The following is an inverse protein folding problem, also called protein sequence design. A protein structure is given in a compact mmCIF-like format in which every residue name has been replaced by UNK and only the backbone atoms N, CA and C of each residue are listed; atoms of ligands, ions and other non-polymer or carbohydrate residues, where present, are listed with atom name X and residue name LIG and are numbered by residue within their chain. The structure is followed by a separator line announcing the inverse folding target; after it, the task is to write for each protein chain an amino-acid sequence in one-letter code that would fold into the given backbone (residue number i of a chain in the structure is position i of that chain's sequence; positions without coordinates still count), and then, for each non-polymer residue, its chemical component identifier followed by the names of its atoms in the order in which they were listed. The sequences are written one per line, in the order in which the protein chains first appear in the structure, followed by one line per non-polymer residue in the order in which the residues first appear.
data_IF_580638719428
#
_entry.id   IF_580638719428
#
_cell.length_a   1.000
_cell.length_b   1.000
_cell.length_c   1.000
_cell.angle_alpha   90.00
_cell.angle_beta   90.00
_cell.angle_gamma   90.00
#
_symmetry.space_group_name_H-M   'P 1'
#
loop_
_entity.id
_entity.type
_entity.pdbx_description
1 polymer ?
#
# COMPACT_ATOMS: atom_id res chain seq x y z
N UNK A 1 -21.63 -1.27 4.59
CA UNK A 1 -21.79 -2.20 3.74
C UNK A 1 -20.83 -2.27 2.83
N UNK A 2 -20.53 -3.29 2.07
CA UNK A 2 -19.33 -3.95 0.93
C UNK A 2 -19.30 -2.97 0.02
N UNK A 3 -20.50 -3.07 -0.68
CA UNK A 3 -21.58 -2.09 -2.10
C UNK A 3 -20.99 -2.94 -3.28
N UNK A 4 -20.65 -2.62 -4.46
CA UNK A 4 -19.90 -3.43 -5.46
C UNK A 4 -18.94 -4.34 -5.25
N UNK A 5 -17.93 -4.23 -3.69
CA UNK A 5 -16.79 -4.95 -3.50
C UNK A 5 -16.69 -6.30 -3.07
N UNK A 6 -18.61 -6.66 -2.50
CA UNK A 6 -18.69 -7.91 -2.49
C UNK A 6 -18.80 -8.78 -3.37
N UNK A 7 -18.64 -8.73 -4.74
CA UNK A 7 -18.42 -9.54 -5.59
C UNK A 7 -16.70 -9.98 -5.93
N UNK A 8 -15.96 -9.06 -5.24
CA UNK A 8 -14.52 -9.52 -5.00
C UNK A 8 -14.11 -10.42 -4.07
N UNK A 9 -14.51 -9.69 -2.79
CA UNK A 9 -14.46 -10.92 -1.83
C UNK A 9 -15.33 -12.39 -1.57
N UNK A 10 -15.94 -12.37 -3.02
CA UNK A 10 -16.61 -13.82 -3.04
C UNK A 10 -15.74 -14.77 -3.96
N UNK A 11 -15.22 -13.93 -5.41
CA UNK A 11 -14.57 -14.28 -6.24
C UNK A 11 -13.27 -14.69 -5.69
N UNK A 12 -12.56 -14.00 -4.72
CA UNK A 12 -11.48 -14.13 -3.68
C UNK A 12 -11.41 -15.57 -3.07
N UNK A 13 -12.66 -15.64 -1.78
CA UNK A 13 -13.12 -16.71 -1.59
C UNK A 13 -13.33 -18.72 -1.91
N UNK A 14 -14.12 -17.72 -3.83
CA UNK A 14 -13.99 -18.90 -4.58
C UNK A 14 -12.47 -19.53 -5.05
N UNK A 15 -11.50 -18.86 -5.26
CA UNK A 15 -10.37 -19.12 -5.74
C UNK A 15 -10.02 -19.40 -4.38
N UNK A 16 -9.47 -19.40 -3.53
CA UNK A 16 -9.10 -20.22 -2.25
C UNK A 16 -9.59 -21.51 -2.14
N UNK A 17 -10.84 -21.83 -2.22
CA UNK A 17 -11.52 -23.08 -2.05
C UNK A 17 -11.38 -23.73 -2.92
N UNK A 18 -11.26 -23.32 -4.74
CA UNK A 18 -10.59 -23.93 -5.12
C UNK A 18 -9.30 -24.02 -5.64
N UNK A 19 -8.81 -23.77 -4.48
CA UNK A 19 -6.84 -23.67 -4.52
C UNK A 19 -6.09 -23.39 -6.30
N UNK A 20 -6.65 -22.03 -6.73
CA UNK A 20 -6.28 -21.67 -7.36
C UNK A 20 -5.54 -20.62 -7.43
N UNK A 21 -5.07 -20.05 -6.29
CA UNK A 21 -4.19 -19.63 -5.43
C UNK A 21 -3.25 -20.14 -4.98
N UNK A 22 -1.81 -20.83 -5.08
CA UNK A 22 -0.96 -21.49 -4.54
C UNK A 22 -0.59 -21.20 -2.65
N UNK A 23 0.13 -22.65 -2.17
CA UNK A 23 0.16 -21.89 -0.84
C UNK A 23 0.78 -20.72 -0.26
N UNK A 24 0.81 -20.41 0.75
CA UNK A 24 1.58 -19.21 1.24
C UNK A 24 2.86 -19.70 1.22
N UNK A 25 3.45 -21.00 1.58
CA UNK A 25 4.63 -21.33 1.42
C UNK A 25 5.38 -21.38 -0.27
N UNK A 26 4.51 -21.44 -0.96
CA UNK A 26 4.55 -21.21 -2.27
C UNK A 26 5.20 -19.79 -2.69
N UNK A 27 3.80 -18.70 -2.34
CA UNK A 27 3.57 -17.26 -2.36
C UNK A 27 5.11 -16.72 -2.28
N UNK A 28 5.89 -17.52 -0.80
CA UNK A 28 7.21 -16.83 -0.51
C UNK A 28 8.02 -17.01 -1.09
N UNK A 29 8.39 -18.79 -2.03
CA UNK A 29 9.58 -18.77 -3.03
C UNK A 29 8.98 -18.04 -4.03
N UNK A 30 8.45 -17.14 -4.51
CA UNK A 30 8.31 -16.28 -5.44
C UNK A 30 8.65 -14.99 -5.91
N UNK A 31 8.64 -14.44 -6.89
CA UNK A 31 9.04 -13.17 -6.97
C UNK A 31 7.65 -12.34 -6.78
N UNK A 32 8.39 -11.31 -6.10
CA UNK A 32 6.77 -10.30 -5.86
C UNK A 32 6.14 -10.03 -7.47
N UNK A 33 6.58 -9.57 -8.44
CA UNK A 33 6.17 -9.30 -9.77
C UNK A 33 5.44 -10.49 -10.11
N UNK A 34 5.71 -11.62 -9.56
CA UNK A 34 5.45 -13.08 -10.14
C UNK A 34 4.25 -13.75 -8.83
N UNK A 35 3.42 -12.94 -7.90
CA UNK A 35 2.80 -12.99 -7.24
C UNK A 35 1.93 -11.54 -7.12
N UNK A 36 1.98 -10.85 -7.66
CA UNK A 36 1.65 -10.20 -8.08
C UNK A 36 0.69 -9.56 -9.41
N UNK A 37 1.19 -10.52 -10.55
CA UNK A 37 0.24 -11.07 -11.70
C UNK A 37 -0.68 -12.52 -11.28
N UNK A 38 -0.09 -13.15 -10.15
CA UNK A 38 -1.26 -14.06 -9.81
C UNK A 38 -2.62 -13.75 -8.94
N UNK A 39 -2.16 -12.42 -8.31
CA UNK A 39 -2.92 -11.66 -7.29
C UNK A 39 -4.16 -10.95 -8.65
N UNK A 40 -3.51 -10.12 -9.43
CA UNK A 40 -4.60 -9.43 -10.59
C UNK A 40 -4.74 -10.23 -11.52
N UNK A 41 -5.12 -11.58 -11.17
CA UNK A 41 -5.27 -12.84 -12.16
C UNK A 41 -7.24 -12.74 -11.81
N UNK A 42 -7.53 -12.19 -10.12
CA UNK A 42 -8.51 -12.19 -9.62
C UNK A 42 -9.09 -10.59 -10.12
N UNK A 43 -10.32 -10.72 -10.85
CA UNK A 43 -11.22 -9.13 -10.93
C UNK A 43 -11.10 -8.42 -9.91
N UNK A 44 -11.01 -7.53 -10.00
CA UNK A 44 -11.23 -6.40 -8.75
C UNK A 44 -9.71 -6.30 -7.81
N UNK A 45 -9.08 -7.14 -8.38
CA UNK A 45 -7.34 -6.83 -7.69
C UNK A 45 -6.62 -6.21 -8.94
N UNK A 46 -6.45 -4.71 -8.29
CA UNK A 46 -5.55 -4.46 -8.70
C UNK A 46 -3.91 -4.13 -8.40
N UNK A 47 -2.84 -3.28 -8.87
CA UNK A 47 -1.46 -3.68 -8.61
C UNK A 47 -1.78 -2.75 -7.36
N UNK A 48 -2.20 -1.97 -6.78
CA UNK A 48 -2.21 -1.33 -5.17
C UNK A 48 -2.45 -2.55 -4.30
N UNK A 49 -3.57 -3.23 -4.93
CA UNK A 49 -4.19 -4.03 -3.82
C UNK A 49 -3.05 -5.48 -3.59
N UNK A 50 -2.64 -5.53 -4.37
CA UNK A 50 -1.84 -6.88 -4.65
C UNK A 50 -0.31 -6.37 -4.13
N UNK A 51 -0.09 -5.26 -4.69
CA UNK A 51 1.41 -4.88 -3.57
C UNK A 51 0.67 -4.74 -1.90
N UNK A 52 -0.30 -4.32 -1.55
CA UNK A 52 -0.68 -3.99 -0.06
C UNK A 52 -0.59 -5.32 0.44
N UNK A 53 -1.27 -6.44 -0.45
CA UNK A 53 -1.10 -7.45 -0.24
C UNK A 53 -0.11 -8.65 0.49
N UNK A 54 0.99 -8.09 -0.49
CA UNK A 54 2.64 -8.42 -0.87
C UNK A 54 3.57 -8.06 0.71
N UNK A 55 3.31 -6.49 0.99
CA UNK A 55 3.76 -6.18 2.00
C UNK A 55 3.48 -5.89 3.44
N UNK A 56 1.50 -6.65 3.91
CA UNK A 56 1.31 -6.82 4.91
C UNK A 56 1.25 -8.39 5.44
N UNK A 57 0.76 -9.03 3.97
CA UNK A 57 0.61 -10.61 4.19
C UNK A 57 2.13 -11.25 4.28
N UNK A 58 2.61 -10.97 3.28
CA UNK A 58 4.06 -11.47 2.34
C UNK A 58 5.48 -11.26 3.02
N UNK A 59 5.45 -9.98 3.42
CA UNK A 59 6.57 -8.80 3.79
C UNK A 59 7.64 -8.87 2.94
N UNK A 60 6.61 -8.62 1.79
CA UNK A 60 7.69 -8.46 0.27
C UNK A 60 7.33 -7.21 0.12
N UNK A 61 8.73 -6.34 -0.06
CA UNK A 61 8.91 -4.85 0.36
C UNK A 61 9.01 -4.06 -1.12
N UNK A 62 9.94 -4.92 -2.25
CA UNK A 62 10.37 -4.49 -3.29
C UNK A 62 9.67 -3.60 -4.09
N UNK A 63 8.03 -4.00 -4.18
CA UNK A 63 7.05 -3.43 -5.36
C UNK A 63 6.32 -2.50 -4.20
N UNK A 64 6.28 -1.20 -4.03
CA UNK A 64 5.43 0.13 -3.73
C UNK A 64 4.23 -0.21 -4.07
N UNK A 65 3.18 0.05 -3.32
CA UNK A 65 1.35 0.16 -3.61
C UNK A 65 1.07 1.77 -3.96
N UNK A 66 2.07 2.13 -4.95
CA UNK A 66 1.84 3.23 -5.16
C UNK A 66 0.50 3.63 -5.91
N UNK A 67 -0.11 4.62 -5.18
CA UNK A 67 -2.00 5.28 -4.84
C UNK A 67 -1.27 6.82 -5.56
N UNK A 68 -2.08 7.68 -5.71
CA UNK A 68 -2.43 8.80 -5.96
C UNK A 68 -2.25 9.73 -5.07
N UNK A 69 -2.53 9.37 -3.50
CA UNK A 69 -1.65 10.23 -2.55
C UNK A 69 -0.50 10.44 -2.59
N UNK A 70 0.41 8.91 -2.79
CA UNK A 70 1.62 8.95 -2.70
C UNK A 70 2.04 9.50 -4.20
N UNK A 71 1.65 9.27 -5.01
CA UNK A 71 2.08 10.01 -6.15
C UNK A 71 2.68 11.47 -6.26
N UNK A 72 1.64 12.09 -5.35
CA UNK A 72 1.67 14.09 -5.41
C UNK A 72 1.95 14.10 -4.14
N UNK A 73 2.23 13.40 -3.37
CA UNK A 73 3.30 13.79 -2.38
C UNK A 73 4.83 13.40 -3.00
N UNK A 74 5.28 12.56 -3.22
CA UNK A 74 6.34 12.28 -3.56
C UNK A 74 6.68 13.30 -5.27
N UNK A 75 6.02 13.28 -6.07
CA UNK A 75 6.10 14.63 -7.22
C UNK A 75 6.53 16.18 -6.48
N UNK A 76 5.57 16.52 -5.28
CA UNK A 76 5.72 17.45 -4.56
C UNK A 76 7.10 17.50 -3.81
N UNK A 77 7.07 16.69 -3.13
CA UNK A 77 8.70 16.64 -2.11
C UNK A 77 9.98 16.51 -3.05
N UNK A 78 9.74 15.71 -3.82
CA UNK A 78 11.07 15.12 -4.90
C UNK A 78 11.39 16.22 -6.07
N UNK A 79 10.22 16.82 -6.69
CA UNK A 79 10.49 17.26 -7.63
C UNK A 79 10.08 16.71 -9.30
N UNK A 80 9.62 15.80 -9.38
CA UNK A 80 9.31 14.46 -9.95
C UNK A 80 8.63 14.24 -10.33
N UNK A 81 8.08 14.29 -12.17
CA UNK A 81 6.59 14.07 -12.54
C UNK A 81 6.27 12.50 -12.47
N UNK A 82 4.83 13.31 -11.72
CA UNK A 82 3.76 11.89 -11.77
C UNK A 82 3.75 10.66 -12.33
N UNK A 83 4.01 10.29 -13.78
CA UNK A 83 4.30 9.32 -13.83
C UNK A 83 5.50 8.96 -13.82
N UNK A 84 6.81 9.14 -13.73
CA UNK A 84 8.12 9.13 -12.99
C UNK A 84 7.89 8.90 -11.53
N UNK A 85 6.93 8.79 -10.66
CA UNK A 85 7.23 8.66 -9.70
C UNK A 85 7.47 7.30 -9.05
N UNK A 86 6.95 5.87 -9.46
CA UNK A 86 7.10 4.97 -9.30
C UNK A 86 8.33 4.43 -9.18
N UNK A 87 8.98 4.64 -10.35
CA UNK A 87 10.18 4.11 -11.08
C UNK A 87 11.44 4.91 -10.25
N UNK A 88 11.49 6.74 -9.98
CA UNK A 88 11.99 6.87 -9.00
C UNK A 88 11.70 6.53 -7.86
N UNK A 89 10.58 6.02 -6.81
CA UNK A 89 10.51 5.72 -5.78
C UNK A 89 11.22 4.25 -5.49
N UNK A 90 11.31 3.56 -6.38
CA UNK A 90 11.78 2.01 -6.11
C UNK A 90 13.41 2.30 -6.75
N UNK A 91 13.90 3.09 -7.47
CA UNK A 91 15.22 3.69 -7.15
C UNK A 91 15.99 3.68 -6.04
N UNK A 92 14.93 4.43 -5.36
CA UNK A 92 15.39 5.41 -4.34
C UNK A 92 15.22 4.09 -3.49
N UNK A 93 14.85 3.63 -2.81
CA UNK A 93 14.45 2.60 -1.86
C UNK A 93 14.46 1.35 -1.99
N UNK A 94 14.79 1.01 -3.25
CA UNK A 94 14.76 -0.87 -3.73
C UNK A 94 14.22 -1.57 -3.14
N UNK A 95 14.49 -2.53 -2.24
CA UNK A 95 13.62 -3.78 -1.77
C UNK A 95 12.97 -3.10 -0.90
N UNK A 96 13.17 -1.48 -0.45
CA UNK A 96 12.36 -1.15 0.93
C UNK A 96 11.70 -0.39 0.15
N UNK A 97 11.13 -0.41 -1.03
CA UNK A 97 9.85 0.76 -1.21
C UNK A 97 8.83 0.88 -0.77
N UNK A 98 7.91 -0.68 -0.93
CA UNK A 98 7.14 -0.61 0.00
C UNK A 98 6.61 -0.33 1.16
N UNK A 99 8.02 -0.88 2.21
CA UNK A 99 7.64 -0.05 3.91
C UNK A 99 8.06 1.18 3.74
N UNK A 100 9.04 1.58 2.91
CA UNK A 100 8.89 3.31 2.50
C UNK A 100 7.56 3.27 2.38
N UNK A 101 6.79 3.40 1.70
CA UNK A 101 5.71 3.55 1.38
C UNK A 101 4.42 3.32 2.44
N UNK A 102 4.86 2.54 3.70
CA UNK A 102 4.02 2.02 4.73
C UNK A 102 4.52 2.95 5.95
N UNK A 103 5.59 3.74 5.66
CA UNK A 103 6.38 4.52 7.40
C UNK A 103 5.44 5.94 6.29
N UNK A 104 5.66 6.42 5.37
CA UNK A 104 5.39 7.41 4.90
C UNK A 104 3.69 7.76 4.93
N UNK A 105 3.21 6.56 5.25
CA UNK A 105 1.80 6.55 5.47
C UNK A 105 1.21 6.79 6.79
N UNK A 106 2.08 6.47 7.42
CA UNK A 106 1.75 6.03 9.27
C UNK A 106 2.70 7.38 9.46
N UNK A 107 3.77 8.35 9.17
CA UNK A 107 4.26 9.68 8.96
C UNK A 107 3.56 10.49 8.91
N UNK A 108 2.42 10.29 8.06
CA UNK A 108 0.98 11.79 7.91
C UNK A 108 0.04 11.34 8.11
N UNK A 109 -0.08 10.23 9.36
CA UNK A 109 -0.96 9.64 10.24
C UNK A 109 -2.67 9.38 8.66
N UNK A 110 -1.86 8.88 7.81
CA UNK A 110 -3.04 8.54 6.63
C UNK A 110 -3.93 10.03 6.04
N UNK A 111 -3.66 10.90 6.93
CA UNK A 111 -4.20 12.15 6.13
C UNK A 111 -4.57 12.34 4.89
N UNK A 112 -5.74 12.42 4.72
CA UNK A 112 -5.91 13.85 3.05
C UNK A 112 -4.94 14.32 2.78
N UNK A 113 -4.95 14.40 1.61
CA UNK A 113 -3.70 14.86 0.19
C UNK A 113 -3.61 16.13 0.90
N UNK A 114 -4.95 16.81 0.85
CA UNK A 114 -4.29 18.49 1.89
C UNK A 114 -3.67 18.70 2.53
N UNK A 115 -4.27 18.27 3.49
CA UNK A 115 -3.78 17.86 5.19
C UNK A 115 -2.08 17.39 5.27
N UNK A 116 -2.02 16.11 4.13
CA UNK A 116 -0.72 15.54 4.44
C UNK A 116 0.37 16.82 3.82
N UNK A 117 0.11 17.33 2.47
CA UNK A 117 1.00 18.33 1.99
C UNK A 117 1.12 19.93 2.96
N UNK A 118 -0.10 20.07 3.48
CA UNK A 118 0.59 21.14 4.46
C UNK A 118 1.23 21.09 5.57
N UNK A 119 1.34 19.52 6.18
CA UNK A 119 2.18 19.50 7.29
C UNK A 119 3.29 18.87 6.65
N UNK A 120 3.41 18.66 5.45
CA UNK A 120 5.07 18.42 4.46
C UNK A 120 5.97 20.30 4.57
N UNK A 121 4.75 20.68 4.17
CA UNK A 121 5.12 22.29 4.26
C UNK A 121 5.61 22.70 5.59
N UNK A 122 4.80 22.44 6.67
CA UNK A 122 5.68 22.92 7.72
C UNK A 122 6.64 22.30 8.47
N UNK A 123 6.84 21.37 7.87
CA UNK A 123 8.34 20.21 8.60
C UNK A 123 7.64 19.40 9.29
N UNK A 124 6.26 19.50 9.51
CA UNK A 124 5.81 18.64 10.50
C UNK A 124 5.38 16.89 9.87
N UNK A 125 6.94 16.11 10.27
CA UNK A 125 6.73 14.95 9.69
C UNK A 125 7.34 13.71 10.61
N UNK A 126 6.40 13.66 11.51
CA UNK A 126 6.54 12.53 12.40
C UNK A 126 4.76 12.49 13.04
N UNK A 127 4.18 11.05 13.18
CA UNK A 127 2.91 11.41 13.16
C UNK A 127 2.18 12.12 14.61
N UNK A 128 1.58 12.91 14.57
CA UNK A 128 0.76 13.64 15.32
C UNK A 128 0.28 12.66 16.69
N UNK A 129 0.36 12.73 17.91
CA UNK A 129 -0.20 12.33 19.20
C UNK A 129 -1.65 12.77 19.34
N UNK A 130 -2.74 12.68 19.10
CA UNK A 130 -4.22 13.42 18.94
C UNK A 130 -4.77 12.20 19.78
N UNK A 131 -4.94 12.00 20.97
CA UNK A 131 -5.77 10.81 22.08
C UNK A 131 -7.11 10.94 21.00
N UNK A 132 -7.16 11.95 20.99
CA UNK A 132 -9.53 11.78 20.64
C UNK A 132 -9.19 11.64 19.01
N UNK A 133 -7.77 11.30 17.83
CA UNK A 133 -8.35 11.12 16.94
C UNK A 133 -7.85 9.96 16.33
N UNK A 134 -8.33 8.91 15.57
CA UNK A 134 -7.87 7.90 15.19
C UNK A 134 -6.75 8.39 13.98
N UNK A 135 -5.40 7.46 14.27
CA UNK A 135 -4.54 7.17 13.14
C UNK A 135 -4.04 5.80 13.20
N UNK A 136 -3.12 5.87 12.25
CA UNK A 136 -2.28 4.44 11.83
C UNK A 136 -1.76 4.11 13.30
N UNK A 137 -1.15 4.73 14.55
CA UNK A 137 -0.66 4.71 15.55
C UNK A 137 -1.61 4.35 16.74
N UNK A 138 -2.91 4.78 17.04
CA UNK A 138 -3.45 4.61 18.10
C UNK A 138 -4.76 3.88 17.59
N UNK A 139 -5.11 3.14 16.17
CA UNK A 139 -6.05 2.46 15.82
C UNK A 139 -6.52 0.84 16.93
N UNK A 140 -4.85 0.46 17.01
CA UNK A 140 -4.82 -0.79 17.53
C UNK A 140 -6.07 -0.30 19.32
N UNK A 141 -6.14 0.41 20.25
CA UNK A 141 -6.85 0.69 21.04
C UNK A 141 -7.86 0.54 20.76
N UNK A 142 -8.98 0.78 19.86
CA UNK A 142 -10.32 0.38 19.42
C UNK A 142 -10.71 -1.23 19.36
N UNK A 143 -9.84 -2.20 19.33
CA UNK A 143 -10.07 -3.35 18.48
C UNK A 143 -9.23 -4.41 19.37
#
# INVERSE_FOLDING_TARGET
GLAYRYETVIRIAQFIVQKRIPSEEYLLDLSSSDVEEILKGIKGIGPYTARLALILALRKYDQPPVDRWLKKIVSKVYGVDEKRVESFWREKWRDWSGLASLALTITLDAEPLRKALARIERGELTPIHEPDKLSPLNMWRYF
#
